data_IF_555942956881
#
_entry.id   IF_555942956881
#
_cell.length_a   1.000
_cell.length_b   1.000
_cell.length_c   1.000
_cell.angle_alpha   90.00
_cell.angle_beta   90.00
_cell.angle_gamma   90.00
#
_symmetry.space_group_name_H-M   'P 1'
#
loop_
_entity.id
_entity.type
_entity.pdbx_description
1 polymer ?
#
# COMPACT_ATOMS: atom_id res chain seq x y z
N UNK A 1 13.47 -1.93 -3.49
CA UNK A 1 12.24 -0.78 -3.74
C UNK A 1 12.08 -0.81 -5.27
N UNK A 2 11.32 -1.65 -5.94
CA UNK A 2 11.22 -0.71 -7.49
C UNK A 2 9.75 -0.76 -8.01
N UNK A 3 9.58 0.44 -9.26
CA UNK A 3 8.05 0.59 -9.23
C UNK A 3 7.84 -0.69 -10.42
N UNK A 4 6.57 -1.27 -9.80
CA UNK A 4 6.34 -2.46 -10.65
C UNK A 4 4.78 -2.27 -11.84
N UNK A 5 5.05 -0.82 -12.20
CA UNK A 5 3.83 -0.61 -13.03
C UNK A 5 4.02 -0.85 -14.44
N UNK A 6 5.27 -0.99 -14.70
CA UNK A 6 5.36 -1.16 -16.17
C UNK A 6 6.01 -2.44 -16.12
N UNK A 7 5.39 -3.76 -17.70
CA UNK A 7 5.71 -5.40 -17.21
C UNK A 7 7.14 -5.76 -17.38
N UNK A 8 7.58 -4.87 -18.24
CA UNK A 8 8.86 -5.05 -17.84
C UNK A 8 9.82 -5.49 -16.70
N UNK A 9 9.32 -4.79 -15.63
CA UNK A 9 9.96 -4.30 -14.37
C UNK A 9 9.27 -5.47 -13.20
N UNK A 10 8.38 -6.11 -13.65
CA UNK A 10 7.23 -7.09 -12.89
C UNK A 10 8.43 -8.51 -12.48
N UNK A 11 9.02 -8.77 -13.55
CA UNK A 11 9.91 -9.60 -13.55
C UNK A 11 11.39 -9.75 -12.52
N UNK A 12 11.83 -8.78 -12.77
CA UNK A 12 13.12 -7.96 -11.56
C UNK A 12 12.15 -7.80 -10.08
N UNK A 13 11.18 -7.16 -10.15
CA UNK A 13 10.36 -6.93 -8.70
C UNK A 13 10.11 -8.58 -8.20
N UNK A 14 9.36 -9.52 -9.07
CA UNK A 14 9.13 -10.95 -8.62
C UNK A 14 10.38 -11.43 -7.76
N UNK A 15 11.73 -11.30 -8.69
CA UNK A 15 12.93 -12.11 -8.16
C UNK A 15 13.25 -11.73 -6.98
N UNK A 16 13.16 -10.43 -6.87
CA UNK A 16 14.40 -9.95 -5.51
C UNK A 16 13.42 -8.71 -5.03
N UNK A 17 12.32 -7.95 -5.12
CA UNK A 17 11.78 -7.77 -3.73
C UNK A 17 11.37 -8.31 -2.75
N UNK A 18 11.02 -7.34 -1.70
CA UNK A 18 9.94 -8.03 -0.37
C UNK A 18 8.92 -6.89 -0.51
N UNK A 19 8.97 -5.70 -1.40
CA UNK A 19 7.81 -4.52 -1.92
C UNK A 19 8.02 -4.32 -2.94
N UNK A 20 6.76 -4.51 -3.68
CA UNK A 20 6.72 -3.77 -5.00
C UNK A 20 5.59 -2.40 -4.84
N UNK A 21 6.04 -1.53 -5.96
CA UNK A 21 4.58 -0.43 -5.85
C UNK A 21 4.13 -0.29 -6.56
N UNK A 22 2.93 -0.33 -6.75
CA UNK A 22 1.59 -0.11 -7.72
C UNK A 22 1.01 0.97 -7.81
N UNK A 23 1.26 1.61 -8.94
CA UNK A 23 0.24 2.64 -9.23
C UNK A 23 -0.37 2.46 -10.45
N UNK A 24 -1.53 2.59 -9.50
CA UNK A 24 -3.39 2.27 -10.12
C UNK A 24 -4.27 3.08 -9.86
N UNK A 25 -5.04 3.86 -10.38
CA UNK A 25 -6.65 4.08 -10.44
C UNK A 25 -7.36 3.51 -10.08
N UNK A 26 -7.78 1.98 -10.26
CA UNK A 26 -8.82 1.09 -10.20
C UNK A 26 -8.05 -0.31 -9.23
N UNK A 27 -9.16 -0.44 -8.54
CA UNK A 27 -8.64 -2.02 -7.46
C UNK A 27 -8.50 -3.39 -8.37
N UNK A 28 -9.70 -3.14 -9.51
CA UNK A 28 -9.10 -3.93 -10.73
C UNK A 28 -7.86 -4.51 -10.95
N UNK A 29 -7.36 -3.20 -11.06
CA UNK A 29 -6.16 -3.17 -11.97
C UNK A 29 -4.79 -3.22 -10.78
N UNK A 30 -4.87 -3.27 -9.59
CA UNK A 30 -4.04 -3.35 -8.87
C UNK A 30 -4.13 -4.47 -8.61
N UNK A 31 -5.48 -5.51 -8.41
CA UNK A 31 -5.56 -6.53 -8.42
C UNK A 31 -4.90 -7.40 -9.43
N UNK A 32 -4.88 -7.32 -10.46
CA UNK A 32 -4.42 -8.05 -11.80
C UNK A 32 -2.77 -7.87 -12.07
N UNK A 33 -2.37 -6.80 -11.18
CA UNK A 33 -1.36 -6.58 -11.19
C UNK A 33 -0.32 -7.68 -9.81
N UNK A 34 -0.94 -7.73 -8.85
CA UNK A 34 -0.53 -8.44 -7.82
C UNK A 34 -0.78 -9.74 -7.91
N UNK A 35 -1.92 -10.19 -8.93
CA UNK A 35 -1.95 -11.88 -9.20
C UNK A 35 -0.50 -11.70 -10.02
N UNK A 36 -0.43 -11.37 -10.67
CA UNK A 36 0.90 -11.60 -11.76
C UNK A 36 1.73 -11.55 -11.08
N UNK A 37 2.68 -10.61 -10.40
CA UNK A 37 3.57 -10.27 -9.22
C UNK A 37 3.57 -11.42 -8.66
N UNK A 38 2.61 -11.89 -7.86
CA UNK A 38 2.35 -13.02 -7.28
C UNK A 38 2.72 -14.58 -7.94
N UNK A 39 1.94 -14.60 -9.10
CA UNK A 39 2.60 -15.55 -10.37
C UNK A 39 4.02 -15.93 -10.62
N UNK A 40 4.86 -14.48 -10.84
CA UNK A 40 5.85 -14.48 -11.35
C UNK A 40 6.65 -15.20 -9.86
N UNK A 41 6.76 -14.49 -8.75
CA UNK A 41 7.55 -14.70 -7.35
C UNK A 41 7.03 -16.35 -7.22
N UNK A 42 5.92 -16.94 -7.66
CA UNK A 42 6.21 -18.14 -7.24
C UNK A 42 6.60 -19.08 -8.62
N UNK A 43 6.73 -18.78 -9.95
CA UNK A 43 7.12 -19.23 -11.40
C UNK A 43 9.09 -19.14 -10.32
N UNK A 44 9.14 -18.38 -9.76
CA UNK A 44 10.85 -17.83 -9.99
C UNK A 44 11.02 -19.07 -8.50
N UNK A 45 10.21 -19.58 -7.67
CA UNK A 45 10.62 -20.19 -6.79
C UNK A 45 10.52 -19.46 -5.52
N UNK A 46 9.89 -18.52 -4.90
CA UNK A 46 9.79 -17.67 -4.30
C UNK A 46 8.36 -17.84 -3.73
N UNK A 47 8.25 -17.55 -2.20
CA UNK A 47 7.03 -17.50 -1.34
C UNK A 47 6.15 -16.52 -1.92
N UNK A 48 5.26 -16.35 -2.73
CA UNK A 48 4.48 -15.40 -3.02
C UNK A 48 4.30 -14.48 -2.00
N UNK A 49 3.73 -14.74 -0.33
CA UNK A 49 3.34 -13.95 0.34
C UNK A 49 4.16 -13.20 1.02
N UNK A 50 5.51 -13.25 0.49
CA UNK A 50 6.89 -12.85 1.04
C UNK A 50 7.20 -11.15 0.16
N UNK A 51 5.96 -11.20 -0.92
CA UNK A 51 6.20 -10.36 -1.69
C UNK A 51 4.88 -9.09 -1.61
N UNK A 52 5.08 -8.21 -1.15
CA UNK A 52 4.02 -7.05 -0.37
C UNK A 52 3.65 -6.47 -1.65
N UNK A 53 2.75 -6.05 -2.19
CA UNK A 53 2.05 -5.22 -2.87
C UNK A 53 1.47 -3.88 -2.01
N UNK A 54 2.11 -2.81 -3.01
CA UNK A 54 1.93 -1.80 -1.94
C UNK A 54 1.17 -0.25 -3.07
N UNK A 55 0.08 0.10 -2.77
CA UNK A 55 -0.36 0.98 -3.81
C UNK A 55 0.38 2.87 -3.73
N UNK A 56 1.06 3.00 -4.11
CA UNK A 56 0.96 4.40 -4.01
C UNK A 56 1.10 5.40 -4.05
N UNK A 57 0.11 6.53 -3.50
CA UNK A 57 -0.73 7.63 -3.15
C UNK A 57 -0.77 8.85 -3.00
N UNK A 58 -0.37 9.42 -3.82
CA UNK A 58 -0.56 10.78 -3.30
C UNK A 58 -2.10 11.69 -2.41
N UNK A 59 -1.75 12.15 -1.54
CA UNK A 59 -3.65 12.75 -1.20
C UNK A 59 -3.52 14.29 -0.85
N UNK A 60 -4.32 14.40 -1.54
CA UNK A 60 -4.77 16.16 -0.88
C UNK A 60 -5.95 15.97 -0.33
N UNK A 61 -6.01 15.91 1.28
CA UNK A 61 -6.89 15.80 1.86
C UNK A 61 -7.24 17.87 1.81
N UNK A 62 -7.72 18.68 2.11
CA UNK A 62 -7.75 20.06 1.66
C UNK A 62 -8.98 20.29 1.21
N UNK A 63 -9.84 19.19 0.15
CA UNK A 63 -11.50 19.48 0.21
C UNK A 63 -11.72 19.81 1.74
N UNK A 64 -12.91 19.93 1.93
CA UNK A 64 -13.64 20.21 3.03
C UNK A 64 -14.18 18.88 3.19
N UNK A 65 -14.92 18.49 4.32
CA UNK A 65 -16.29 17.60 3.91
C UNK A 65 -16.58 17.96 2.87
N UNK A 66 -16.47 17.95 2.00
CA UNK A 66 -17.89 18.07 0.94
C UNK A 66 -18.78 16.87 1.05
N UNK A 67 -19.81 17.02 2.04
CA UNK A 67 -20.68 16.40 2.50
C UNK A 67 -21.53 15.79 1.00
N UNK A 68 -21.36 14.18 0.73
CA UNK A 68 -21.86 13.61 -0.15
C UNK A 68 -22.45 14.36 -1.42
N UNK A 69 -21.74 15.94 -2.00
CA UNK A 69 -22.57 16.40 -3.03
C UNK A 69 -22.04 14.53 -4.13
N UNK A 70 -23.46 14.62 -4.88
CA UNK A 70 -23.44 13.32 -5.68
C UNK A 70 -22.89 13.85 -7.09
N UNK A 71 -21.41 13.97 -7.13
CA UNK A 71 -20.75 14.82 -8.44
C UNK A 71 -19.17 15.21 -7.38
N UNK A 72 -18.89 15.37 -6.91
CA UNK A 72 -17.64 15.58 -6.09
C UNK A 72 -17.01 14.75 -6.48
N UNK A 73 -16.12 14.62 -7.70
CA UNK A 73 -15.56 13.61 -8.33
C UNK A 73 -14.11 12.79 -7.51
N UNK A 74 -14.20 12.02 -6.59
CA UNK A 74 -12.89 11.31 -6.72
C UNK A 74 -11.96 11.07 -7.51
N UNK A 75 -11.35 11.99 -7.67
CA UNK A 75 -10.83 11.96 -8.81
C UNK A 75 -9.24 11.20 -8.55
N UNK A 76 -8.83 10.24 -8.89
CA UNK A 76 -7.52 9.38 -9.12
C UNK A 76 -6.88 9.95 -10.34
N UNK A 77 -6.10 11.32 -10.09
CA UNK A 77 -5.39 11.77 -11.36
C UNK A 77 -3.94 11.53 -11.46
N UNK A 78 -3.04 11.43 -12.35
CA UNK A 78 -2.05 11.34 -12.27
C UNK A 78 -1.41 12.52 -11.47
N UNK A 79 -0.26 12.61 -10.74
CA UNK A 79 0.47 13.01 -9.77
C UNK A 79 1.68 13.83 -10.70
N UNK A 80 2.22 14.76 -9.50
CA UNK A 80 3.33 15.21 -10.85
C UNK A 80 4.79 14.15 -11.01
N UNK A 81 4.42 13.26 -10.11
CA UNK A 81 5.65 12.15 -10.31
C UNK A 81 5.12 11.04 -10.74
N UNK A 82 4.39 10.83 -11.87
CA UNK A 82 3.96 9.96 -12.45
C UNK A 82 3.14 8.86 -11.54
N UNK A 83 2.88 9.20 -10.51
CA UNK A 83 1.70 8.36 -9.05
C UNK A 83 0.34 8.43 -9.51
N UNK A 84 -0.06 8.43 -8.55
CA UNK A 84 -1.63 8.40 -8.56
C UNK A 84 -2.24 9.53 -7.53
N UNK A 85 -2.64 10.64 -7.62
CA UNK A 85 -3.29 11.74 -6.93
C UNK A 85 -5.14 11.01 -6.33
N UNK A 86 -5.03 11.19 -5.24
CA UNK A 86 -6.28 11.30 -4.53
C UNK A 86 -6.73 12.44 -4.35
N UNK A 87 -7.65 12.85 -4.01
CA UNK A 87 -8.44 14.28 -3.64
C UNK A 87 -9.81 14.28 -3.07
N UNK A 88 -9.71 14.74 -2.21
CA UNK A 88 -11.19 14.18 -1.27
C UNK A 88 -11.22 14.63 0.32
N UNK A 89 -12.16 13.77 0.63
CA UNK A 89 -11.73 13.82 2.24
C UNK A 89 -11.56 13.07 3.07
N UNK A 90 -11.13 12.98 4.25
CA UNK A 90 -10.86 12.11 5.17
C UNK A 90 -11.57 10.81 4.81
N UNK A 91 -12.77 10.85 5.13
CA UNK A 91 -13.79 10.11 5.20
C UNK A 91 -14.00 9.60 4.06
N UNK A 92 -13.86 9.68 2.59
CA UNK A 92 -13.59 9.06 1.61
C UNK A 92 -12.21 8.24 1.05
N UNK A 93 -11.42 8.74 1.94
CA UNK A 93 -10.23 8.23 1.74
C UNK A 93 -9.69 6.73 2.65
N UNK A 94 -10.56 6.65 3.42
CA UNK A 94 -10.99 5.23 4.72
C UNK A 94 -11.99 4.65 3.88
N UNK A 95 -12.69 5.13 2.97
CA UNK A 95 -13.84 4.56 2.12
C UNK A 95 -12.99 3.78 1.10
N UNK A 96 -12.10 4.26 0.20
CA UNK A 96 -11.10 4.10 -0.65
C UNK A 96 -10.71 2.70 0.07
N UNK A 97 -9.81 2.97 1.27
CA UNK A 97 -8.80 2.05 1.69
C UNK A 97 -9.34 0.91 1.78
N UNK A 98 -10.57 0.72 2.40
CA UNK A 98 -11.75 -0.21 2.89
C UNK A 98 -12.09 -0.66 1.99
N UNK A 99 -12.47 -0.20 0.32
CA UNK A 99 -13.02 -0.86 -0.50
C UNK A 99 -12.02 -1.67 -1.32
N UNK A 100 -10.51 -1.44 -1.30
CA UNK A 100 -9.28 -1.98 -1.74
C UNK A 100 -8.93 -3.28 -0.93
N UNK A 101 -8.85 -3.22 0.35
CA UNK A 101 -9.16 -4.31 0.83
C UNK A 101 -9.62 -5.30 0.91
N UNK A 102 -11.30 -4.98 1.09
CA UNK A 102 -12.32 -5.89 0.50
C UNK A 102 -11.70 -6.90 -0.70
N UNK A 103 -11.55 -5.85 -1.83
CA UNK A 103 -11.10 -6.77 -2.48
C UNK A 103 -9.98 -7.35 -2.95
N UNK A 104 -8.89 -7.53 -1.79
CA UNK A 104 -7.44 -7.80 -2.02
C UNK A 104 -6.66 -7.35 -2.72
N UNK A 105 -6.77 -6.25 -3.36
CA UNK A 105 -6.32 -5.40 -4.62
C UNK A 105 -4.79 -5.58 -4.15
N UNK A 106 -4.15 -5.11 -3.02
CA UNK A 106 -3.07 -4.52 -2.64
C UNK A 106 -2.96 -5.24 -0.99
N UNK A 107 -1.46 -5.14 -0.53
CA UNK A 107 -1.20 -5.62 0.72
C UNK A 107 -0.96 -4.21 1.51
N UNK A 108 -0.69 -3.51 1.11
CA UNK A 108 -0.97 -2.07 1.73
C UNK A 108 -1.10 -1.06 1.03
N UNK A 109 -0.87 0.46 1.43
CA UNK A 109 -0.92 1.88 1.20
C UNK A 109 0.50 2.55 1.60
N UNK A 110 0.84 3.00 0.73
CA UNK A 110 1.77 4.52 0.54
C UNK A 110 1.31 5.81 0.26
N UNK A 111 0.40 6.44 1.14
CA UNK A 111 0.43 7.69 1.65
C UNK A 111 1.80 9.24 1.40
N UNK A 112 1.55 9.74 0.29
CA UNK A 112 1.86 11.03 0.39
C UNK A 112 1.00 12.15 0.43
N UNK A 113 1.28 12.73 1.62
CA UNK A 113 0.76 14.04 1.57
C UNK A 113 1.16 15.20 0.76
N UNK A 114 0.18 15.77 -0.23
CA UNK A 114 0.50 16.89 -1.07
C UNK A 114 0.99 18.35 -0.05
N UNK A 115 -0.16 18.30 1.08
CA UNK A 115 0.10 19.38 1.75
C UNK A 115 0.62 19.02 3.59
N UNK A 116 1.74 18.27 3.71
CA UNK A 116 2.02 17.87 5.08
C UNK A 116 1.51 18.42 5.85
N UNK A 117 1.39 19.91 6.28
CA UNK A 117 1.04 20.61 7.66
C UNK A 117 -0.71 20.47 7.74
N UNK A 118 -1.33 20.21 6.66
CA UNK A 118 -2.91 20.05 6.65
C UNK A 118 -3.07 18.55 6.71
N UNK A 119 -3.00 18.18 5.77
CA UNK A 119 -2.99 16.57 5.28
C UNK A 119 -2.90 15.75 6.08
N UNK A 120 -1.24 15.56 6.96
CA UNK A 120 -1.26 14.84 7.95
C UNK A 120 -2.43 14.72 9.57
N UNK A 121 -2.43 15.79 9.53
CA UNK A 121 -3.57 16.24 10.71
C UNK A 121 -5.10 15.34 10.31
N UNK A 122 -5.27 15.67 9.29
CA UNK A 122 -7.06 15.32 8.75
C UNK A 122 -6.60 13.90 8.81
N UNK A 123 -5.28 13.46 7.94
CA UNK A 123 -5.13 11.73 7.70
C UNK A 123 -5.17 10.91 9.44
N UNK A 124 -4.42 11.68 10.32
CA UNK A 124 -4.29 10.52 11.98
C UNK A 124 -6.03 11.07 12.13
N UNK A 125 -6.09 12.58 12.32
CA UNK A 125 -7.42 12.26 12.76
C UNK A 125 -8.95 12.14 12.47
N UNK A 126 -8.84 11.60 11.08
CA UNK A 126 -9.97 10.75 10.32
C UNK A 126 -9.66 9.91 9.66
N UNK A 127 -8.91 9.65 8.61
CA UNK A 127 -8.63 8.07 8.02
C UNK A 127 -8.27 7.09 8.68
N UNK A 128 -7.39 7.67 9.45
CA UNK A 128 -6.59 6.44 10.25
C UNK A 128 -7.42 5.90 11.79
N UNK A 129 -8.28 6.90 12.09
CA UNK A 129 -9.42 6.90 13.40
C UNK A 129 -10.22 5.74 12.78
N UNK A 130 -10.99 6.30 11.52
CA UNK A 130 -12.13 5.55 10.56
C UNK A 130 -11.16 4.06 10.43
N UNK A 131 -10.29 4.06 10.08
CA UNK A 131 -9.18 2.17 9.83
C UNK A 131 -9.35 1.77 10.95
N UNK A 132 -9.07 2.32 11.75
CA UNK A 132 -8.77 1.54 13.41
C UNK A 132 -10.09 1.39 14.04
N UNK A 133 -11.05 2.33 13.81
CA UNK A 133 -12.71 1.58 14.49
C UNK A 133 -13.00 0.15 13.99
N UNK A 134 -13.14 0.68 12.09
CA UNK A 134 -13.52 -0.62 11.62
C UNK A 134 -12.58 -2.53 11.26
N UNK A 135 -10.94 -1.70 12.57
CA UNK A 135 -10.52 -2.69 12.29
C UNK A 135 -9.29 -3.34 10.88
N UNK A 136 -9.28 -2.24 10.05
CA UNK A 136 -8.51 -2.34 8.85
C UNK A 136 -7.03 -1.50 9.14
N UNK A 137 -7.12 -0.97 10.39
CA UNK A 137 -5.94 -0.23 10.80
C UNK A 137 -5.47 -0.88 12.37
N UNK A 138 -4.06 -1.15 12.61
CA UNK A 138 -3.46 -1.44 14.02
C UNK A 138 -3.87 -0.34 14.70
N UNK A 139 -4.50 -0.70 15.68
CA UNK A 139 -4.82 0.45 16.71
C UNK A 139 -3.65 0.02 17.81
N UNK A 140 -3.22 -0.96 17.82
CA UNK A 140 -1.72 -0.96 19.23
C UNK A 140 -0.55 -1.67 18.26
N UNK A 141 0.70 -1.19 18.16
CA UNK A 141 1.87 -2.15 18.25
C UNK A 141 2.41 -2.65 19.09
N UNK A 142 2.43 -4.03 19.32
CA UNK A 142 3.18 -4.73 20.50
C UNK A 142 4.51 -4.66 20.17
N UNK A 143 5.18 -3.86 20.68
CA UNK A 143 7.15 -4.02 19.75
C UNK A 143 7.67 -3.06 20.37
N UNK A 144 8.68 -2.87 21.40
CA UNK A 144 9.56 -1.65 21.40
C UNK A 144 9.80 -1.19 20.39
N UNK A 145 10.32 -1.86 19.33
CA UNK A 145 11.21 -1.83 18.22
C UNK A 145 10.09 -1.51 16.49
N UNK A 146 10.95 -0.50 16.08
CA UNK A 146 10.18 -0.27 14.45
C UNK A 146 9.85 -1.58 13.59
N UNK A 147 10.76 -2.64 14.06
CA UNK A 147 10.41 -3.77 13.42
C UNK A 147 9.46 -4.61 13.57
N UNK A 148 9.13 -4.56 14.56
CA UNK A 148 8.19 -5.19 15.75
C UNK A 148 6.86 -4.58 15.06
N UNK A 149 6.90 -3.15 15.36
CA UNK A 149 5.35 -2.55 14.28
C UNK A 149 5.38 -2.77 12.91
N UNK A 150 6.41 -2.80 12.01
CA UNK A 150 5.96 -3.45 10.98
C UNK A 150 5.95 -5.30 10.79
N UNK A 151 5.03 -5.28 11.63
CA UNK A 151 5.41 -7.49 11.54
C UNK A 151 6.01 -7.88 10.49
N UNK A 152 7.44 -7.42 10.34
CA UNK A 152 8.09 -7.96 9.75
C UNK A 152 9.06 -9.46 10.46
N UNK A 153 8.40 -10.39 10.13
CA UNK A 153 8.79 -11.96 10.48
C UNK A 153 10.37 -12.38 10.09
N UNK A 154 10.89 -12.20 11.23
CA UNK A 154 12.68 -12.60 11.11
C UNK A 154 12.68 -13.69 9.59
N UNK A 155 13.55 -13.38 8.89
CA UNK A 155 14.23 -14.79 8.04
C UNK A 155 14.91 -15.51 8.80
N UNK A 156 14.35 -16.71 8.90
CA UNK A 156 15.12 -17.73 9.78
C UNK A 156 16.63 -17.59 9.26
N UNK A 157 17.59 -17.28 9.49
CA UNK A 157 19.27 -17.46 9.56
C UNK A 157 19.64 -18.82 8.64
N UNK A 158 20.14 -18.69 7.23
CA UNK A 158 20.53 -20.28 7.19
C UNK A 158 21.12 -20.88 8.14
N UNK A 159 21.08 -21.98 8.57
CA UNK A 159 21.89 -22.61 9.70
C UNK A 159 23.45 -22.43 8.87
N UNK A 160 24.01 -21.64 9.41
CA UNK A 160 25.66 -21.54 9.14
C UNK A 160 26.23 -23.32 9.00
N UNK A 161 26.22 -23.82 8.06
CA UNK A 161 26.85 -25.21 7.44
C UNK A 161 28.49 -25.14 8.34
N UNK A 162 28.33 -25.83 9.29
CA UNK A 162 29.45 -26.03 9.94
C UNK A 162 30.54 -27.00 9.60
N UNK A 163 31.67 -26.38 8.58
CA UNK A 163 33.00 -27.06 7.92
C UNK A 163 33.17 -27.70 9.28
N UNK A 164 33.42 -28.92 9.31
CA UNK A 164 34.26 -29.91 9.88
C UNK A 164 35.36 -29.38 9.68
N UNK A 165 36.01 -29.64 10.85
CA UNK A 165 37.75 -29.93 10.79
C UNK A 165 37.79 -29.88 12.19
#
# INVERSE_FOLDING_TARGET
>A
MLDATEPAARGVAARHADVAFVRATRPEDAGFIRADLHRLAAEAGRDPDRLLVVADLSVDLGGGEVGAEPGAEIALLPDASGGVLFRGGPVDLADLIADWQRQAAVDGFHVRPVEPARDLERFVNGTAALLQHRGLFRSFHPGATLREHLDLHRPARPAARGVLS
#
